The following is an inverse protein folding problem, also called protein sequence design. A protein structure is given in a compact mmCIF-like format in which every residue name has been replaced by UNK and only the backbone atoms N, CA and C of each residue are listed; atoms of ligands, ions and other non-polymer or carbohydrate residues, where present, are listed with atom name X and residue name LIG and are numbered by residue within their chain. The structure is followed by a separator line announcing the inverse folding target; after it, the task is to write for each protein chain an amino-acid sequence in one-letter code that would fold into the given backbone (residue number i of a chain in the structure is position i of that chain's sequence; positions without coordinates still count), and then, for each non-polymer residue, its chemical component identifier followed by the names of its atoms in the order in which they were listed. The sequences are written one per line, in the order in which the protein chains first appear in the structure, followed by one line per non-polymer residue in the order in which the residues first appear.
data_IF_323551786045
#
_entry.id   IF_323551786045
#
_cell.length_a   1.000
_cell.length_b   1.000
_cell.length_c   1.000
_cell.angle_alpha   90.00
_cell.angle_beta   90.00
_cell.angle_gamma   90.00
#
_symmetry.space_group_name_H-M   'P 1'
#
loop_
_entity.id
_entity.type
_entity.pdbx_description
1 polymer ?
#
# COMPACT_ATOMS: atom_id res chain seq x y z
N UNK A 1 -7.29 -8.21 -20.36
CA UNK A 1 -7.40 -8.13 -18.98
C UNK A 1 -6.03 -8.33 -18.06
N UNK A 2 -5.89 -7.54 -17.07
CA UNK A 2 -4.38 -7.71 -16.44
C UNK A 2 -5.37 -8.62 -15.16
N UNK A 3 -4.78 -9.70 -14.59
CA UNK A 3 -5.36 -10.33 -13.38
C UNK A 3 -3.97 -10.65 -12.42
N UNK A 4 -5.02 -9.74 -10.78
CA UNK A 4 -4.01 -9.86 -10.20
C UNK A 4 -4.44 -10.62 -9.08
N UNK A 5 -3.81 -11.97 -8.56
CA UNK A 5 -3.73 -12.60 -7.25
C UNK A 5 -3.13 -11.54 -5.80
N UNK A 6 -3.58 -11.65 -4.44
CA UNK A 6 -3.72 -10.82 -3.71
C UNK A 6 -3.61 -11.66 -2.50
N UNK A 7 -2.35 -11.22 -1.70
CA UNK A 7 -1.62 -12.64 -0.43
C UNK A 7 -1.98 -11.54 0.55
N UNK A 8 -2.28 -11.93 1.84
CA UNK A 8 -1.59 -10.90 2.80
C UNK A 8 -1.73 -11.68 4.29
N UNK A 9 -0.97 -11.29 4.94
CA UNK A 9 -0.72 -11.73 6.41
C UNK A 9 -0.24 -10.57 7.29
N UNK A 10 -0.68 -10.45 8.83
CA UNK A 10 0.00 -10.00 9.83
C UNK A 10 0.21 -10.57 11.08
N UNK A 11 1.46 -10.43 11.76
CA UNK A 11 1.54 -10.78 13.09
C UNK A 11 1.83 -9.75 13.95
N UNK A 12 1.31 -9.91 15.40
CA UNK A 12 1.99 -8.98 16.38
C UNK A 12 3.33 -8.94 16.65
N UNK A 13 3.65 -9.97 16.14
CA UNK A 13 5.49 -10.41 16.84
C UNK A 13 5.29 -10.11 18.07
N UNK A 14 6.39 -9.69 18.92
CA UNK A 14 6.28 -9.48 20.38
C UNK A 14 6.04 -8.25 21.18
N UNK A 15 4.99 -7.25 20.37
CA UNK A 15 4.44 -6.33 20.93
C UNK A 15 3.05 -6.55 21.56
N UNK A 16 2.61 -5.52 22.72
CA UNK A 16 1.60 -5.63 23.21
C UNK A 16 -0.08 -6.03 22.79
N UNK A 17 0.34 -4.73 21.38
CA UNK A 17 -1.02 -4.21 20.25
C UNK A 17 -0.53 -4.81 19.01
N UNK A 18 -1.11 -4.75 18.10
CA UNK A 18 -1.03 -5.01 16.58
C UNK A 18 -1.71 -3.49 16.12
N UNK A 19 -0.49 -2.96 15.80
CA UNK A 19 -0.77 -0.86 15.19
C UNK A 19 -0.81 -1.32 13.82
N UNK A 20 -0.46 -2.23 13.12
CA UNK A 20 -0.18 -2.48 11.84
C UNK A 20 -1.39 -2.52 11.02
N UNK A 21 -1.76 -2.51 9.87
CA UNK A 21 -3.43 -2.12 9.01
C UNK A 21 -2.86 -2.16 7.63
N UNK A 22 -3.59 -3.80 6.66
CA UNK A 22 -3.39 -3.26 5.46
C UNK A 22 -5.05 -3.60 4.75
N UNK A 23 -5.35 -3.06 3.86
CA UNK A 23 -6.83 -3.38 2.96
C UNK A 23 -6.00 -3.85 1.30
N UNK A 24 -7.26 -4.02 0.96
CA UNK A 24 -6.82 -4.47 -0.24
C UNK A 24 -8.00 -4.77 -0.89
N UNK A 25 -8.22 -3.97 -2.38
CA UNK A 25 -9.58 -3.70 -3.40
C UNK A 25 -9.38 -4.11 -4.80
N UNK A 26 -10.12 -4.90 -5.56
CA UNK A 26 -10.07 -5.13 -7.44
C UNK A 26 -11.44 -4.24 -7.19
N UNK A 27 -10.93 -3.36 -8.06
CA UNK A 27 -12.24 -2.54 -9.13
C UNK A 27 -12.09 -3.19 -10.37
N UNK A 28 -13.48 -3.66 -11.07
CA UNK A 28 -13.44 -3.89 -12.61
C UNK A 28 -14.33 -2.77 -13.09
N UNK A 29 -13.93 -2.06 -13.87
CA UNK A 29 -14.71 -0.77 -15.29
C UNK A 29 -14.93 -1.62 -16.29
N UNK A 30 -15.89 -1.74 -16.69
CA UNK A 30 -16.62 -2.46 -17.88
C UNK A 30 -16.76 -1.87 -18.92
N UNK A 31 -16.76 -0.37 -18.70
CA UNK A 31 -16.80 0.55 -19.64
C UNK A 31 -16.10 0.84 -20.96
N UNK A 32 -14.98 -0.03 -20.59
CA UNK A 32 -14.16 -0.12 -21.48
C UNK A 32 -13.54 -1.17 -22.72
N UNK A 33 -13.41 -0.71 -23.72
CA UNK A 33 -12.79 -2.29 -24.18
C UNK A 33 -12.29 -3.32 -23.85
N UNK A 34 -12.58 -4.34 -23.89
CA UNK A 34 -12.03 -5.25 -22.92
C UNK A 34 -12.41 -5.25 -21.40
N UNK A 35 -12.70 -4.73 -20.54
CA UNK A 35 -12.61 -3.99 -19.23
C UNK A 35 -11.66 -3.86 -18.65
N UNK A 36 -11.36 -3.14 -17.93
CA UNK A 36 -10.32 -2.93 -17.18
C UNK A 36 -10.32 -3.01 -15.54
N UNK A 37 -9.39 -3.66 -14.45
CA UNK A 37 -9.24 -3.97 -13.53
C UNK A 37 -8.39 -2.85 -12.65
N UNK A 38 -9.12 -2.64 -11.73
CA UNK A 38 -7.83 -1.53 -11.09
C UNK A 38 -7.54 -2.09 -9.64
N UNK A 39 -6.14 -2.67 -9.19
CA UNK A 39 -6.18 -3.45 -7.99
C UNK A 39 -5.69 -2.33 -7.45
N UNK A 40 -5.86 -2.38 -6.11
CA UNK A 40 -5.30 -1.10 -4.92
C UNK A 40 -4.42 -2.56 -3.52
N UNK A 41 -3.47 -2.05 -3.32
CA UNK A 41 -3.30 -2.75 -2.01
C UNK A 41 -2.65 -1.65 -1.60
N UNK A 42 -3.06 -1.66 0.35
CA UNK A 42 -2.31 -0.58 1.22
C UNK A 42 -1.81 -1.56 2.89
N UNK A 43 -0.45 -0.73 2.88
CA UNK A 43 0.18 -1.33 3.86
C UNK A 43 0.58 -0.05 4.62
N UNK A 44 0.09 0.11 6.25
CA UNK A 44 0.63 1.06 6.61
C UNK A 44 0.95 0.90 8.47
N UNK A 45 2.07 1.42 8.88
CA UNK A 45 2.92 0.89 10.65
C UNK A 45 1.82 1.91 11.32
N UNK A 46 0.84 1.55 12.46
CA UNK A 46 0.84 2.43 13.21
C UNK A 46 1.73 2.72 14.18
N UNK A 47 2.36 3.98 14.26
CA UNK A 47 3.41 4.39 14.94
C UNK A 47 2.99 5.15 16.36
N UNK A 48 3.36 5.26 17.68
CA UNK A 48 3.51 5.60 18.57
C UNK A 48 3.58 4.78 20.07
N UNK A 49 3.35 3.79 20.00
CA UNK A 49 3.78 2.84 21.15
C UNK A 49 3.08 2.85 22.22
N UNK A 50 2.10 3.93 23.00
CA UNK A 50 1.34 4.44 23.76
C UNK A 50 0.06 5.37 23.60
N UNK A 51 0.20 5.83 21.91
CA UNK A 51 -0.08 7.11 21.43
C UNK A 51 -1.26 6.40 20.50
N UNK A 52 -1.93 5.16 20.50
CA UNK A 52 -2.94 4.81 19.74
C UNK A 52 -2.31 4.61 18.18
N UNK A 53 -1.82 3.63 17.51
CA UNK A 53 -1.12 3.74 16.49
C UNK A 53 -2.01 2.96 15.66
N UNK A 54 -2.35 2.00 16.49
CA UNK A 54 -3.74 1.05 15.72
C UNK A 54 -4.91 1.57 15.60
N UNK A 55 -5.47 2.83 16.07
CA UNK A 55 -6.75 3.89 15.43
C UNK A 55 -6.13 4.87 14.13
N UNK A 56 -5.15 4.99 14.51
CA UNK A 56 -4.06 5.95 13.02
C UNK A 56 -4.30 5.12 11.97
N UNK A 57 -3.59 4.03 11.86
CA UNK A 57 -3.65 3.17 10.81
C UNK A 57 -4.57 2.33 10.32
N UNK A 58 -5.90 2.14 11.33
CA UNK A 58 -7.09 1.75 10.58
C UNK A 58 -7.57 2.83 10.06
N UNK A 59 -7.71 4.00 10.73
CA UNK A 59 -8.87 4.85 9.85
C UNK A 59 -8.13 5.76 9.01
N UNK A 60 -6.80 5.71 8.97
CA UNK A 60 -6.02 5.98 7.12
C UNK A 60 -6.01 4.89 6.66
N UNK A 61 -6.09 3.55 6.47
CA UNK A 61 -6.74 3.58 5.83
C UNK A 61 -8.30 2.69 5.14
N UNK A 62 -9.18 3.40 5.96
CA UNK A 62 -10.29 3.24 5.61
C UNK A 62 -10.76 4.70 4.58
N UNK A 63 -9.96 5.68 4.99
CA UNK A 63 -10.07 6.85 4.25
C UNK A 63 -9.30 6.51 3.10
N UNK A 64 -8.04 6.26 2.51
CA UNK A 64 -7.27 5.76 1.52
C UNK A 64 -8.17 4.83 0.50
N UNK A 65 -8.22 4.15 0.97
CA UNK A 65 -9.04 2.67 -0.03
C UNK A 65 -10.01 3.63 -0.51
N UNK A 66 -11.12 3.86 0.67
CA UNK A 66 -12.52 4.61 0.21
C UNK A 66 -12.25 5.59 -0.57
N UNK A 67 -11.75 6.68 -0.64
CA UNK A 67 -11.30 7.63 -1.65
C UNK A 67 -10.74 7.67 -3.15
N UNK A 68 -9.69 6.20 -2.88
CA UNK A 68 -9.22 5.64 -4.42
C UNK A 68 -10.23 5.25 -5.13
N UNK A 69 -10.93 4.37 -4.38
CA UNK A 69 -12.20 3.77 -4.74
C UNK A 69 -13.31 4.74 -5.47
N UNK A 70 -13.81 5.31 -4.95
CA UNK A 70 -14.54 6.70 -5.12
C UNK A 70 -14.05 7.13 -6.53
N UNK A 71 -12.72 7.57 -6.45
CA UNK A 71 -12.19 8.23 -7.43
C UNK A 71 -11.97 7.53 -8.92
N UNK A 72 -11.98 6.55 -8.96
CA UNK A 72 -12.31 5.30 -10.17
C UNK A 72 -13.64 5.32 -10.55
N UNK A 73 -14.47 4.87 -9.54
CA UNK A 73 -15.72 4.33 -9.53
C UNK A 73 -16.83 5.25 -10.12
N UNK A 74 -16.10 6.65 -9.98
CA UNK A 74 -17.12 7.87 -11.00
C UNK A 74 -16.37 8.59 -11.93
N UNK A 75 -15.24 8.21 -12.25
CA UNK A 75 -14.51 8.33 -13.28
C UNK A 75 -15.48 7.75 -15.09
N UNK A 76 -16.37 8.63 -15.85
CA UNK A 76 -16.76 8.59 -16.49
C UNK A 76 -16.06 7.64 -17.86
N UNK A 77 -16.81 7.16 -18.97
CA UNK A 77 -16.61 6.34 -19.74
C UNK A 77 -15.52 7.17 -21.05
N UNK A 78 -16.17 8.10 -20.73
CA UNK A 78 -15.38 9.38 -21.65
C UNK A 78 -13.98 9.95 -21.21
N UNK A 79 -13.79 9.16 -20.38
CA UNK A 79 -12.19 9.71 -19.75
C UNK A 79 -10.85 8.67 -20.45
N UNK A 80 -10.96 9.18 -21.60
CA UNK A 80 -9.47 8.07 -22.26
C UNK A 80 -8.31 8.54 -21.45
N UNK A 81 -8.07 9.49 -20.57
CA UNK A 81 -7.04 9.33 -20.06
C UNK A 81 -6.74 8.67 -18.10
N UNK A 82 -8.04 7.87 -18.10
CA UNK A 82 -8.02 7.27 -16.70
C UNK A 82 -6.40 7.01 -16.57
N UNK A 83 -6.38 6.18 -17.02
CA UNK A 83 -4.62 5.25 -16.50
C UNK A 83 -3.18 6.27 -16.92
N UNK A 84 -3.21 7.63 -17.40
CA UNK A 84 -2.75 8.49 -17.38
C UNK A 84 -1.94 8.58 -16.18
N UNK A 85 0.00 8.19 -15.83
CA UNK A 85 0.38 8.35 -15.07
C UNK A 85 0.16 9.48 -13.61
N UNK A 86 0.03 10.45 -14.14
CA UNK A 86 -0.19 11.87 -13.83
C UNK A 86 -1.57 11.73 -13.04
N UNK A 87 -2.83 11.65 -13.39
CA UNK A 87 -3.62 11.63 -13.32
C UNK A 87 -3.86 10.52 -12.02
N UNK A 88 -3.30 8.94 -12.30
CA UNK A 88 -3.04 7.87 -10.86
C UNK A 88 -2.66 8.20 -9.70
N UNK A 89 -1.28 8.79 -10.30
CA UNK A 89 -0.34 9.44 -8.65
C UNK A 89 -1.07 10.41 -8.44
N UNK A 90 -1.98 11.33 -8.82
CA UNK A 90 -2.60 12.61 -8.20
C UNK A 90 -3.57 12.06 -7.39
N UNK A 91 -4.60 11.07 -7.98
CA UNK A 91 -5.50 10.03 -7.16
C UNK A 91 -4.90 9.55 -6.02
N UNK A 92 -4.04 8.99 -5.69
CA UNK A 92 -2.66 8.43 -4.79
C UNK A 92 -2.72 9.50 -3.67
N UNK A 93 -1.90 10.58 -4.35
CA UNK A 93 -1.12 11.90 -3.09
C UNK A 93 -2.53 12.67 -2.63
N UNK A 94 -3.69 12.81 -3.38
CA UNK A 94 -4.91 13.52 -2.91
C UNK A 94 -5.39 12.47 -1.61
N UNK A 95 -5.38 11.05 -2.28
CA UNK A 95 -5.98 9.89 -1.05
C UNK A 95 -5.52 9.82 0.39
N UNK A 96 -3.80 10.35 0.13
CA UNK A 96 -3.34 10.14 1.63
C UNK A 96 -3.36 11.33 2.06
N UNK A 97 -3.24 12.99 1.43
CA UNK A 97 -3.68 13.81 2.03
C UNK A 97 -4.97 14.15 2.28
N UNK A 98 -5.95 13.68 1.95
CA UNK A 98 -7.77 13.21 2.93
C UNK A 98 -7.14 12.22 4.21
N UNK A 99 -6.27 11.21 3.83
CA UNK A 99 -6.00 10.61 4.98
C UNK A 99 -5.55 11.42 6.38
N UNK A 100 -4.09 11.90 5.87
CA UNK A 100 -3.59 12.84 6.67
C UNK A 100 -4.65 14.23 7.63
N UNK A 101 -5.35 14.54 6.54
CA UNK A 101 -6.54 15.81 7.26
C UNK A 101 -7.72 14.72 7.98
N UNK A 102 -8.35 13.96 8.06
CA UNK A 102 -8.84 13.09 8.58
C UNK A 102 -8.53 12.60 9.73
N UNK A 103 -7.26 12.04 10.04
CA UNK A 103 -6.35 11.75 11.47
C UNK A 103 -6.23 12.82 11.79
N UNK A 104 -5.74 14.19 11.86
CA UNK A 104 -6.03 15.61 12.30
C UNK A 104 -7.24 15.65 13.03
N UNK A 105 -8.20 15.59 12.16
CA UNK A 105 -9.75 15.92 12.54
C UNK A 105 -9.89 14.88 13.44
N UNK A 106 -9.70 13.82 13.99
CA UNK A 106 -9.83 12.86 14.64
C UNK A 106 -9.28 12.89 16.16
N UNK A 107 -8.11 13.78 15.74
CA UNK A 107 -7.34 14.40 17.21
C UNK A 107 -7.94 15.53 17.74
N UNK A 108 -8.85 16.33 17.12
CA UNK A 108 -9.28 17.95 17.27
C UNK A 108 -10.57 16.93 18.15
N UNK A 109 -11.14 16.30 17.63
CA UNK A 109 -12.50 15.76 18.30
C UNK A 109 -12.48 14.62 19.21
N UNK A 110 -11.43 14.45 19.33
CA UNK A 110 -10.84 13.60 20.54
C UNK A 110 -9.14 13.86 20.70
N UNK A 111 -8.81 14.92 21.84
CA UNK A 111 -7.87 15.44 22.28
C UNK A 111 -6.93 13.71 22.98
N UNK A 112 -7.32 12.59 23.76
CA UNK A 112 -6.64 11.12 23.65
C UNK A 112 -5.85 10.87 22.73
N UNK A 113 -6.42 10.69 21.96
CA UNK A 113 -5.78 10.50 20.55
C UNK A 113 -4.55 11.15 20.20
N UNK A 114 -4.37 12.29 20.42
CA UNK A 114 -3.03 13.56 20.45
C UNK A 114 -1.83 12.34 20.20
N UNK A 115 -1.21 12.77 19.17
CA UNK A 115 0.20 12.43 18.84
C UNK A 115 -0.05 10.37 18.12
N UNK A 116 -1.33 10.07 17.75
CA UNK A 116 -1.44 9.24 16.62
C UNK A 116 -0.89 9.61 15.43
N UNK A 117 -0.53 8.49 14.61
CA UNK A 117 0.40 8.60 13.55
C UNK A 117 0.50 7.10 13.02
N UNK A 118 0.74 7.35 11.75
CA UNK A 118 0.76 6.33 10.86
C UNK A 118 1.56 5.97 9.93
N UNK A 119 2.75 5.40 9.07
CA UNK A 119 3.14 5.40 7.51
C UNK A 119 1.85 4.88 6.72
N UNK A 120 1.90 4.96 5.78
CA UNK A 120 1.28 4.75 4.57
C UNK A 120 1.85 4.16 3.16
N UNK A 121 1.47 2.74 2.53
CA UNK A 121 2.51 2.77 1.44
C UNK A 121 0.92 2.23 0.99
N UNK A 122 0.67 3.08 -0.64
CA UNK A 122 -0.32 2.50 -1.00
C UNK A 122 -0.22 2.21 -3.02
N UNK A 123 -0.06 0.94 -3.45
CA UNK A 123 -0.01 0.56 -4.40
C UNK A 123 -1.36 0.25 -5.58
N UNK A 124 -1.24 1.29 -6.61
CA UNK A 124 -2.43 0.65 -7.49
C UNK A 124 -1.70 0.26 -8.67
N UNK A 125 -2.09 -1.19 -8.62
CA UNK A 125 -1.81 -2.08 -10.48
C UNK A 125 -3.10 -1.35 -11.51
N UNK A 126 -3.01 -0.94 -12.51
CA UNK A 126 -3.87 -0.44 -13.31
C UNK A 126 -3.33 -0.44 -15.07
N UNK A 127 -3.42 -1.17 -15.92
CA UNK A 127 -2.87 -0.75 -17.26
C UNK A 127 -1.68 -1.52 -17.39
N UNK A 128 -1.30 -2.62 -16.90
CA UNK A 128 0.27 -3.35 -16.61
C UNK A 128 1.63 -2.32 -16.03
N UNK A 129 1.04 -1.37 -15.15
CA UNK A 129 1.81 -0.68 -14.66
C UNK A 129 1.21 -0.46 -12.90
N UNK A 130 2.33 -0.32 -11.89
CA UNK A 130 2.42 0.32 -10.82
C UNK A 130 2.29 1.20 -10.33
N UNK A 131 1.55 2.07 -10.06
CA UNK A 131 1.58 3.27 -9.55
C UNK A 131 1.72 3.40 -7.71
N UNK A 132 2.89 3.93 -6.90
CA UNK A 132 2.83 3.91 -5.45
C UNK A 132 2.99 5.50 -5.27
N UNK A 133 2.29 5.71 -4.06
CA UNK A 133 2.39 7.17 -3.18
C UNK A 133 2.70 6.77 -1.57
N UNK A 134 3.38 7.48 -1.08
CA UNK A 134 4.05 6.82 0.37
C UNK A 134 3.98 8.40 1.29
N UNK A 135 4.10 7.42 2.80
CA UNK A 135 4.65 8.52 3.72
C UNK A 135 5.06 7.42 4.58
N UNK A 136 6.26 8.00 5.23
CA UNK A 136 6.92 6.60 6.25
C UNK A 136 8.03 5.52 5.58
N UNK A 137 8.48 4.85 6.11
CA UNK A 137 9.63 4.02 5.72
C UNK A 137 8.88 2.36 5.74
N UNK A 138 7.41 1.75 5.91
CA UNK A 138 6.84 1.24 5.19
C UNK A 138 7.20 0.84 3.44
N UNK A 139 7.55 -0.10 3.09
CA UNK A 139 8.02 -0.70 1.87
C UNK A 139 7.20 -0.93 0.91
N UNK A 140 7.27 -0.51 -0.36
CA UNK A 140 7.10 -1.30 -1.85
C UNK A 140 8.04 -2.00 -2.46
N UNK A 141 7.97 -3.32 -3.06
CA UNK A 141 9.00 -3.70 -3.88
C UNK A 141 8.54 -4.29 -4.96
N UNK A 142 9.28 -4.34 -5.74
CA UNK A 142 8.94 -5.26 -7.04
C UNK A 142 9.77 -6.21 -7.27
N UNK A 143 9.31 -7.52 -7.91
CA UNK A 143 10.22 -8.80 -6.92
C UNK A 143 9.59 -9.96 -8.47
N UNK A 144 10.53 -10.13 -9.21
CA UNK A 144 10.13 -11.44 -10.04
C UNK A 144 11.57 -12.55 -9.94
N UNK A 145 11.57 -13.59 -10.33
CA UNK A 145 13.06 -14.85 -10.07
C UNK A 145 14.06 -14.16 -9.93
N UNK A 146 14.95 -13.14 -10.61
CA UNK A 146 15.98 -12.78 -10.99
C UNK A 146 16.28 -11.72 -9.99
N UNK A 147 15.31 -10.46 -9.70
CA UNK A 147 15.85 -9.39 -8.68
C UNK A 147 14.71 -9.02 -7.80
N UNK A 148 15.11 -8.22 -6.71
CA UNK A 148 14.09 -7.87 -6.16
C UNK A 148 14.39 -6.16 -6.44
N UNK A 149 13.30 -5.25 -6.48
CA UNK A 149 14.14 -3.76 -6.56
C UNK A 149 12.63 -2.71 -5.45
N UNK A 150 13.59 -2.37 -4.91
CA UNK A 150 12.40 -1.33 -3.58
C UNK A 150 12.12 0.10 -4.42
N UNK A 151 10.77 0.08 -4.30
CA UNK A 151 10.36 1.15 -5.09
C UNK A 151 9.94 2.62 -4.55
N UNK A 152 9.67 2.18 -3.39
CA UNK A 152 9.62 3.19 -2.05
C UNK A 152 10.88 4.29 -1.65
N UNK A 153 11.77 5.20 -1.10
CA UNK A 153 12.22 5.73 -0.31
C UNK A 153 12.09 6.76 0.50
N UNK A 154 12.71 5.60 1.89
CA UNK A 154 12.46 6.01 2.94
C UNK A 154 12.58 7.35 4.18
N UNK A 155 10.92 7.58 4.69
CA UNK A 155 11.13 8.87 5.01
C UNK A 155 11.30 8.86 6.30
N UNK A 156 13.08 8.85 6.72
CA UNK A 156 13.59 8.59 7.88
C UNK A 156 14.99 9.05 8.21
N UNK A 157 15.07 9.63 9.33
CA UNK A 157 16.54 10.56 9.52
C UNK A 157 17.89 9.73 9.27
N UNK A 158 17.67 8.49 9.09
CA UNK A 158 18.59 7.90 8.92
C UNK A 158 19.15 7.90 7.18
N UNK A 159 18.12 7.89 6.99
CA UNK A 159 17.87 7.98 5.11
C UNK A 159 18.45 9.23 4.42
N UNK A 160 17.79 9.90 5.68
CA UNK A 160 18.14 11.50 5.05
C UNK A 160 19.43 11.61 5.36
N UNK A 161 20.35 10.93 6.52
CA UNK A 161 22.15 11.35 6.54
C UNK A 161 22.41 10.56 5.50
N UNK A 162 21.83 9.10 5.00
CA UNK A 162 22.43 8.52 3.92
C UNK A 162 22.98 9.39 2.31
N UNK A 163 21.44 9.88 2.44
CA UNK A 163 21.63 10.87 0.81
C UNK A 163 21.97 11.94 0.76
N UNK A 164 22.70 12.20 2.17
CA UNK A 164 23.42 13.27 2.62
C UNK A 164 25.17 13.14 2.71
N UNK A 165 25.40 11.63 2.12
CA UNK A 165 26.53 11.11 2.39
C UNK A 165 27.45 11.08 3.68
N UNK A 166 26.48 11.40 4.54
CA UNK A 166 27.25 11.44 6.32
C UNK A 166 27.08 10.36 6.42
N UNK A 167 26.17 8.98 6.13
CA UNK A 167 25.64 7.84 6.70
C UNK A 167 25.71 6.80 5.85
N UNK A 168 26.26 6.10 5.97
CA UNK A 168 26.78 4.34 5.06
C UNK A 168 25.10 3.49 5.13
N UNK A 169 24.88 3.05 4.34
CA UNK A 169 23.90 2.23 4.78
C UNK A 169 24.32 1.09 5.61
N UNK A 170 25.26 0.52 5.33
CA UNK A 170 25.92 -0.54 6.07
C UNK A 170 25.62 -0.29 7.61
N UNK A 171 25.72 1.29 8.51
CA UNK A 171 25.71 1.29 9.70
C UNK A 171 24.19 1.93 10.19
N UNK A 172 23.17 2.01 8.90
CA UNK A 172 21.85 2.68 9.06
C UNK A 172 21.27 1.73 10.44
N UNK A 173 20.73 0.44 10.33
CA UNK A 173 20.26 -0.19 11.62
C UNK A 173 21.12 -0.09 12.63
N UNK A 174 21.79 0.22 12.74
CA UNK A 174 22.75 0.27 14.06
C UNK A 174 22.60 1.54 14.61
N UNK A 175 22.14 2.78 14.05
CA UNK A 175 22.24 4.45 14.33
C UNK A 175 21.00 4.56 15.17
N UNK A 176 21.51 5.34 16.41
CA UNK A 176 20.23 6.05 17.20
C UNK A 176 19.04 6.42 16.67
N UNK A 177 19.15 6.86 15.66
CA UNK A 177 17.51 7.49 14.88
C UNK A 177 17.03 6.78 14.03
N UNK A 178 17.64 5.22 13.91
CA UNK A 178 17.02 4.32 13.29
C UNK A 178 15.56 4.11 12.96
N UNK A 179 14.80 5.08 14.13
CA UNK A 179 13.52 5.00 14.29
C UNK A 179 12.94 5.75 13.96
N UNK A 180 13.26 6.88 13.44
CA UNK A 180 13.05 8.25 13.77
C UNK A 180 12.54 8.45 12.04
N UNK A 181 11.43 8.45 11.87
CA UNK A 181 10.16 8.74 10.74
C UNK A 181 10.37 10.51 10.71
N UNK A 182 10.57 10.70 9.31
CA UNK A 182 10.19 12.28 9.09
C UNK A 182 9.09 12.74 8.25
N UNK A 183 8.38 11.77 7.57
CA UNK A 183 7.35 12.03 6.93
C UNK A 183 5.83 10.94 7.54
N UNK A 184 4.64 11.13 8.00
CA UNK A 184 3.94 10.38 8.29
C UNK A 184 2.46 10.55 8.60
N UNK A 185 1.37 10.32 8.33
CA UNK A 185 -0.21 10.39 8.30
C UNK A 185 -0.49 10.59 9.83
N UNK A 186 -1.03 12.16 9.87
CA UNK A 186 -1.35 12.92 11.33
C UNK A 186 -0.06 13.72 11.79
N UNK A 187 0.57 14.23 10.12
CA UNK A 187 1.61 15.37 10.02
C UNK A 187 1.05 16.75 9.81
N UNK A 188 0.75 17.68 11.34
CA UNK A 188 0.33 18.98 11.15
C UNK A 188 0.46 19.77 10.33
N UNK A 189 1.69 20.03 9.61
CA UNK A 189 2.88 20.68 8.86
C UNK A 189 3.69 19.90 8.33
N UNK A 190 3.44 20.61 6.67
CA UNK A 190 4.44 20.15 5.74
C UNK A 190 4.09 18.64 5.52
N UNK A 191 3.10 18.60 5.22
CA UNK A 191 2.47 16.97 5.07
C UNK A 191 3.03 16.88 3.24
N UNK A 192 4.04 16.05 3.06
CA UNK A 192 3.90 15.67 1.37
C UNK A 192 4.72 14.61 1.15
N UNK A 193 3.32 13.62 0.67
CA UNK A 193 3.74 11.82 0.34
C UNK A 193 4.78 12.45 -1.27
N UNK A 194 5.43 10.69 -1.13
CA UNK A 194 6.04 11.00 -2.48
C UNK A 194 5.22 9.79 -3.18
N UNK A 195 5.16 10.19 -4.53
CA UNK A 195 5.23 8.98 -5.32
C UNK A 195 5.88 8.87 -6.69
N UNK A 196 5.94 7.19 -7.34
CA UNK A 196 6.75 6.30 -8.09
C UNK A 196 5.56 5.33 -8.99
N UNK A 197 6.17 5.50 -10.46
CA UNK A 197 5.57 4.58 -11.23
C UNK A 197 6.75 3.44 -12.10
N UNK A 198 6.27 2.64 -12.57
CA UNK A 198 6.93 1.30 -13.05
C UNK A 198 6.24 0.71 -13.67
N UNK A 199 6.28 -0.07 -14.62
CA UNK A 199 5.81 -0.96 -15.58
C UNK A 199 5.93 -2.35 -14.92
N UNK A 200 4.84 -3.51 -14.95
CA UNK A 200 4.70 -4.69 -14.74
C UNK A 200 5.00 -5.64 -15.40
N UNK A 201 5.87 -6.69 -15.65
CA UNK A 201 5.72 -8.06 -16.34
C UNK A 201 5.39 -8.96 -15.96
N UNK A 202 4.43 -9.74 -16.08
CA UNK A 202 3.90 -11.03 -16.11
C UNK A 202 4.81 -11.76 -15.46
N UNK A 203 4.46 -12.04 -13.98
CA UNK A 203 4.63 -13.04 -13.05
C UNK A 203 5.30 -12.12 -11.89
N UNK A 204 5.33 -11.05 -11.95
CA UNK A 204 5.83 -9.86 -11.45
C UNK A 204 4.83 -10.03 -9.92
N UNK A 205 5.47 -9.87 -8.77
CA UNK A 205 5.19 -10.06 -7.59
C UNK A 205 5.11 -8.38 -6.70
N UNK A 206 4.32 -7.35 -6.40
CA UNK A 206 4.00 -6.35 -6.14
C UNK A 206 4.09 -6.69 -4.39
N UNK A 207 5.10 -6.32 -3.90
CA UNK A 207 5.05 -6.45 -2.18
C UNK A 207 5.41 -5.42 -1.25
N UNK A 208 4.39 -5.32 -0.59
CA UNK A 208 3.94 -4.17 0.55
C UNK A 208 4.71 -5.15 1.87
N UNK A 209 5.33 -3.84 2.97
CA UNK A 209 5.50 -4.48 4.15
C UNK A 209 5.61 -3.64 4.89
N UNK A 210 5.16 -3.40 6.37
CA UNK A 210 6.20 -2.67 7.58
C UNK A 210 7.63 -2.83 7.48
N UNK A 211 8.04 -1.96 8.65
CA UNK A 211 9.58 -2.49 8.87
C UNK A 211 9.76 -3.39 9.84
N UNK A 212 9.16 -3.67 10.19
CA UNK A 212 9.67 -5.32 11.29
C UNK A 212 9.51 -6.09 10.31
N UNK A 213 9.28 -6.31 9.11
CA UNK A 213 10.00 -7.18 7.93
C UNK A 213 11.22 -7.03 7.63
N UNK A 214 11.86 -5.52 7.69
CA UNK A 214 12.78 -5.03 6.92
C UNK A 214 14.29 -4.77 7.98
N UNK A 215 13.86 -4.75 8.83
CA UNK A 215 14.65 -4.68 10.47
C UNK A 215 15.32 -6.14 9.96
N UNK A 216 15.06 -7.08 10.10
CA UNK A 216 15.38 -8.13 10.26
C UNK A 216 15.66 -8.99 8.88
N UNK A 217 14.93 -9.04 8.37
CA UNK A 217 15.53 -9.39 6.46
C UNK A 217 15.83 -8.68 5.98
N UNK A 218 16.66 -9.06 5.09
CA UNK A 218 17.96 -8.64 3.36
C UNK A 218 16.67 -8.57 2.61
N UNK A 219 16.95 -7.85 1.65
CA UNK A 219 16.99 -7.81 0.05
C UNK A 219 16.71 -9.10 -0.56
N UNK A 220 17.84 -9.57 -0.21
CA UNK A 220 18.70 -11.53 -0.89
C UNK A 220 17.57 -12.64 -0.02
N UNK A 221 16.75 -12.30 1.45
CA UNK A 221 15.97 -13.48 1.82
C UNK A 221 14.74 -12.99 1.52
N UNK A 222 13.91 -11.81 1.25
CA UNK A 222 13.26 -11.75 0.89
C UNK A 222 12.63 -12.24 -0.69
N UNK A 223 13.54 -11.95 -1.70
CA UNK A 223 14.05 -12.82 -3.15
C UNK A 223 14.05 -14.28 -3.16
N UNK A 224 14.80 -14.80 -2.32
CA UNK A 224 14.93 -16.25 -1.64
C UNK A 224 13.36 -17.02 -1.96
N UNK A 225 12.49 -16.01 -0.98
CA UNK A 225 11.40 -16.99 -0.86
C UNK A 225 10.14 -16.85 -1.80
N UNK A 226 10.23 -15.51 -2.89
CA UNK A 226 9.94 -15.02 -3.59
C UNK A 226 10.24 -16.14 -5.27
N UNK A 227 11.36 -16.70 -5.53
CA UNK A 227 11.87 -17.46 -5.76
C UNK A 227 11.60 -19.10 -5.73
N UNK A 228 11.40 -19.43 -4.47
CA UNK A 228 10.57 -20.64 -4.05
C UNK A 228 9.49 -20.87 -4.01
N UNK A 229 8.75 -19.35 -4.06
CA UNK A 229 7.58 -19.68 -4.51
C UNK A 229 7.46 -19.84 -6.41
N UNK A 230 7.89 -19.42 -7.41
CA UNK A 230 7.89 -19.26 -8.15
C UNK A 230 8.31 -20.47 -8.96
N UNK A 231 8.93 -21.85 -8.20
CA UNK A 231 9.77 -22.51 -8.57
C UNK A 231 8.15 -23.55 -8.05
N UNK A 232 7.59 -23.02 -7.47
CA UNK A 232 6.20 -24.05 -7.04
C UNK A 232 6.43 -24.73 -5.89
N UNK A 233 6.89 -24.32 -4.88
CA UNK A 233 7.70 -25.13 -3.70
C UNK A 233 6.12 -25.08 -2.69
N UNK A 234 5.38 -24.02 -3.25
CA UNK A 234 4.45 -23.65 -2.17
C UNK A 234 3.34 -22.76 -3.07
N UNK A 235 2.23 -22.52 -2.27
CA UNK A 235 1.14 -21.69 -2.84
C UNK A 235 1.33 -19.97 -2.31
N UNK A 236 0.91 -19.64 -3.39
CA UNK A 236 1.22 -18.14 -3.23
C UNK A 236 0.32 -17.56 -1.86
N UNK A 237 -0.34 -17.76 -1.46
CA UNK A 237 -1.34 -17.65 -0.10
C UNK A 237 -0.26 -17.88 1.29
N UNK A 238 0.27 -18.81 0.88
CA UNK A 238 2.17 -19.03 1.76
C UNK A 238 3.18 -18.22 2.22
N UNK A 239 3.34 -17.19 0.74
CA UNK A 239 4.49 -16.24 0.37
C UNK A 239 4.34 -15.40 1.47
N UNK A 240 3.09 -14.50 2.14
CA UNK A 240 3.33 -13.55 2.89
C UNK A 240 3.62 -14.09 4.39
N UNK A 241 2.86 -15.67 4.73
CA UNK A 241 2.93 -16.31 5.92
C UNK A 241 4.71 -16.47 6.26
N UNK A 242 4.91 -16.89 5.26
CA UNK A 242 6.63 -17.48 5.27
C UNK A 242 7.60 -16.50 5.85
N UNK A 243 7.27 -15.30 4.83
CA UNK A 243 8.16 -13.79 4.94
C UNK A 243 7.80 -14.06 6.61
N UNK A 244 6.67 -13.74 6.81
CA UNK A 244 6.36 -13.18 8.59
C UNK A 244 7.13 -14.05 9.27
N UNK A 245 6.78 -15.85 9.23
CA UNK A 245 7.30 -16.62 10.18
C UNK A 245 9.18 -16.30 10.05
N UNK A 246 9.75 -16.05 9.19
CA UNK A 246 11.03 -15.85 8.89
C UNK A 246 11.68 -14.41 9.50
N UNK A 247 10.84 -13.72 9.53
CA UNK A 247 10.53 -12.55 10.45
C UNK A 247 10.70 -12.85 12.09
N UNK A 248 9.96 -13.55 12.25
CA UNK A 248 9.95 -13.83 13.74
C UNK A 248 10.90 -14.56 14.10
N UNK A 249 11.44 -15.53 13.34
CA UNK A 249 12.59 -16.26 13.35
C UNK A 249 13.94 -15.76 13.36
N UNK A 250 14.05 -14.75 12.67
CA UNK A 250 15.31 -13.47 12.82
C UNK A 250 15.04 -12.64 13.99
N UNK A 251 13.94 -12.73 14.58
CA UNK A 251 13.91 -11.92 16.28
C UNK A 251 13.45 -10.48 15.64
N UNK A 252 12.70 -10.50 15.02
CA UNK A 252 11.80 -8.81 14.84
C UNK A 252 11.14 -9.05 16.58
N UNK A 253 11.15 -7.07 16.57
CA UNK A 253 10.76 -6.87 17.71
C UNK A 253 9.32 -6.29 17.24
N UNK A 254 9.28 -5.74 16.37
CA UNK A 254 7.71 -5.16 15.81
C UNK A 254 6.44 -5.99 15.38
N UNK A 255 5.78 -5.23 15.33
CA UNK A 255 4.70 -6.16 14.46
C UNK A 255 5.27 -5.98 12.94
N UNK A 256 4.48 -7.28 12.08
CA UNK A 256 4.68 -7.88 11.11
C UNK A 256 3.97 -7.77 9.75
N UNK A 257 3.89 -6.70 8.74
CA UNK A 257 2.39 -7.13 7.90
C UNK A 257 3.47 -6.99 6.40
N UNK A 258 2.84 -7.93 5.56
CA UNK A 258 3.36 -8.39 4.38
C UNK A 258 2.04 -8.75 3.30
N UNK A 259 2.26 -7.94 2.49
CA UNK A 259 0.86 -7.81 1.38
C UNK A 259 1.82 -8.24 0.55
N UNK A 260 1.32 -9.33 -0.71
CA UNK A 260 1.68 -9.54 -1.77
C UNK A 260 0.76 -9.50 -3.02
N UNK A 261 0.98 -9.01 -4.18
CA UNK A 261 0.34 -8.73 -5.36
C UNK A 261 0.91 -9.57 -6.69
N UNK A 262 0.44 -10.92 -7.55
CA UNK A 262 0.92 -11.32 -7.93
C UNK A 262 0.33 -10.64 -9.21
N UNK A 263 0.70 -10.34 -10.35
CA UNK A 263 0.66 -9.43 -11.46
C UNK A 263 0.62 -10.43 -13.09
N UNK A 264 -0.72 -10.75 -13.80
CA UNK A 264 -0.37 -11.61 -14.63
C UNK A 264 -1.10 -10.51 -16.03
N UNK A 265 -0.08 -10.30 -16.76
CA UNK A 265 -0.04 -10.27 -18.08
C UNK A 265 -1.24 -10.70 -18.74
N UNK A 266 -2.55 -10.45 -19.10
CA UNK A 266 -3.49 -11.06 -19.88
C UNK A 266 -2.62 -11.46 -21.36
N UNK A 267 -3.07 -12.55 -22.15
CA UNK A 267 -2.58 -12.74 -23.50
C UNK A 267 -3.86 -11.99 -24.44
N UNK A 268 -3.55 -11.33 -25.47
CA UNK A 268 -4.60 -10.25 -25.95
C UNK A 268 -5.56 -10.73 -26.63
N UNK A 269 -6.04 -12.18 -26.52
CA UNK A 269 -6.98 -12.49 -26.85
C UNK A 269 -7.98 -12.86 -25.98
N UNK A 270 -8.64 -12.34 -25.56
CA UNK A 270 -10.25 -12.80 -24.65
C UNK A 270 -11.11 -11.74 -24.69
N UNK A 271 -11.94 -11.62 -25.37
CA UNK A 271 -13.04 -10.93 -25.51
C UNK A 271 -14.21 -11.53 -24.29
N UNK A 272 -14.63 -11.52 -22.98
CA UNK A 272 -15.29 -11.51 -22.13
C UNK A 272 -16.53 -10.63 -22.28
N UNK A 273 -17.46 -11.51 -22.83
CA UNK A 273 -18.53 -10.48 -23.49
C UNK A 273 -19.44 -10.76 -21.67
N UNK A 274 -19.13 -9.92 -20.79
CA UNK A 274 -20.25 -9.64 -19.71
C UNK A 274 -21.54 -9.73 -20.09
N UNK A 275 -22.32 -10.50 -19.75
CA UNK A 275 -23.88 -10.49 -19.69
C UNK A 275 -24.19 -10.33 -18.07
N UNK A 276 -24.78 -8.91 -18.16
CA UNK A 276 -24.97 -8.85 -16.61
C UNK A 276 -25.46 -7.26 -16.63
N UNK A 277 -26.37 -6.94 -16.42
CA UNK A 277 -26.61 -5.49 -16.05
C UNK A 277 -26.71 -5.30 -14.70
N UNK A 278 -25.37 -3.93 -14.57
CA UNK A 278 -25.79 -3.66 -12.85
C UNK A 278 -27.16 -3.31 -12.33
N UNK A 279 -27.25 -3.59 -11.27
CA UNK A 279 -28.65 -3.28 -10.44
C UNK A 279 -28.57 -2.24 -10.44
N UNK A 280 -29.67 -1.71 -10.90
CA UNK A 280 -30.14 -0.09 -10.56
C UNK A 280 -29.99 0.54 -9.14
N UNK A 281 -29.90 0.14 -8.25
CA UNK A 281 -29.83 0.56 -7.02
C UNK A 281 -28.51 0.90 -6.53
N UNK A 282 -27.64 -0.08 -6.93
CA UNK A 282 -26.13 0.47 -6.67
C UNK A 282 -25.99 1.71 -7.12
N UNK A 283 -26.16 2.12 -8.28
CA UNK A 283 -26.10 3.37 -8.97
C UNK A 283 -26.97 4.50 -8.41
N UNK A 284 -28.25 4.01 -7.59
CA UNK A 284 -29.03 4.98 -7.03
C UNK A 284 -28.16 5.34 -5.37
N UNK A 285 -27.83 3.95 -4.93
CA UNK A 285 -27.10 4.45 -3.35
C UNK A 285 -25.76 5.16 -3.11
N UNK A 286 -24.79 5.20 -4.56
CA UNK A 286 -23.69 5.80 -4.69
C UNK A 286 -24.52 7.72 -5.01
N UNK A 287 -25.34 7.73 -5.68
CA UNK A 287 -26.14 9.04 -5.64
C UNK A 287 -26.50 9.79 -4.59
N UNK A 288 -27.08 8.77 -3.29
CA UNK A 288 -27.51 9.64 -2.33
C UNK A 288 -26.41 9.99 -1.22
N UNK A 289 -25.60 8.81 -1.29
CA UNK A 289 -24.32 8.88 -0.18
C UNK A 289 -23.83 10.48 -0.78
N UNK A 290 -23.61 10.79 -1.94
CA UNK A 290 -23.25 12.09 -2.75
C UNK A 290 -23.93 13.04 -2.14
N UNK A 291 -25.69 13.19 -2.04
CA UNK A 291 -26.02 14.18 -1.68
C UNK A 291 -25.60 14.61 -0.27
N UNK A 292 -25.62 13.65 0.73
CA UNK A 292 -25.53 13.85 2.20
C UNK A 292 -24.07 14.19 2.51
N UNK A 293 -22.87 13.98 2.11
CA UNK A 293 -21.76 14.61 1.74
C UNK A 293 -21.53 15.71 1.60
N UNK A 294 -22.29 16.22 0.73
CA UNK A 294 -22.26 18.02 0.15
C UNK A 294 -23.16 18.84 0.81
N UNK A 295 -24.12 18.30 1.52
CA UNK A 295 -25.26 18.89 2.48
C UNK A 295 -24.70 18.80 4.14
N UNK A 296 -23.58 17.86 4.28
CA UNK A 296 -22.98 18.56 5.88
C UNK A 296 -21.73 18.66 5.92
#
# INVERSE_FOLDING_TARGET
MCATRIAAATDRGPRDNLEDAFAASTLFLPFREGGQEITTCLGLDGVGGQRHGEVASAHGSDCIISSIMASFALARPSDDDLFVPDRVLSVIEFSLECANESVLQQIKLNPKLEGMSTTAVCAVIAGGKLFVGWVGDSACFVCNHNQIRKITHDHSEVQRLIDAGLLSEKNAKSHPLSHVITRFIGQPRGFCPETNTCRLFDGDIVLICTDGLMDVLTDKEILEHVQLFQEGRFSFDELPKRLIRRALEAGTRDNVTVLCCEYHAEPQSFSRTLTGAYPAAAAKAIQDFHKEAINA
#
